data_IF_433108978561
#
_entry.id   IF_433108978561
#
_cell.length_a   1.000
_cell.length_b   1.000
_cell.length_c   1.000
_cell.angle_alpha   90.00
_cell.angle_beta   90.00
_cell.angle_gamma   90.00
#
_symmetry.space_group_name_H-M   'P 1'
#
loop_
_entity.id
_entity.type
_entity.pdbx_description
1 polymer ?
#
# COMPACT_ATOMS: atom_id res chain seq x y z
N UNK A 1 -14.65 45.09 0.39
CA UNK A 1 -13.93 45.16 0.04
C UNK A 1 -12.85 43.43 -0.02
N UNK A 2 -13.49 42.78 -0.74
CA UNK A 2 -13.11 41.47 -1.03
C UNK A 2 -11.77 41.14 -1.57
N UNK A 3 -10.71 40.64 -0.71
CA UNK A 3 -9.35 40.39 -0.53
C UNK A 3 -9.09 39.34 -1.26
N UNK A 4 -9.68 38.60 -2.32
CA UNK A 4 -9.56 37.68 -2.78
C UNK A 4 -8.60 37.51 -3.81
N UNK A 5 -6.88 37.03 -3.33
CA UNK A 5 -6.06 36.79 -3.82
C UNK A 5 -6.07 35.83 -4.51
N UNK A 6 -6.32 35.64 -6.66
CA UNK A 6 -5.72 34.48 -7.28
C UNK A 6 -4.66 33.87 -7.08
N UNK A 7 -5.00 32.33 -7.75
CA UNK A 7 -3.54 31.32 -7.28
C UNK A 7 -2.19 31.98 -9.05
N UNK A 8 -3.13 32.69 -9.76
CA UNK A 8 -2.83 33.18 -10.86
C UNK A 8 -1.48 34.17 -10.42
N UNK A 9 -1.57 35.09 -9.77
CA UNK A 9 -0.80 36.16 -9.18
C UNK A 9 0.36 35.16 -8.30
N UNK A 10 0.38 34.32 -7.82
CA UNK A 10 1.28 33.72 -6.97
C UNK A 10 2.09 32.93 -7.55
N UNK A 11 1.79 32.71 -9.16
CA UNK A 11 2.85 31.83 -9.95
C UNK A 11 3.60 33.25 -10.78
N UNK A 12 3.18 34.12 -10.88
CA UNK A 12 3.58 35.25 -11.93
C UNK A 12 4.68 35.28 -11.53
N UNK A 13 5.29 36.07 -10.45
CA UNK A 13 6.35 36.30 -9.40
C UNK A 13 7.56 35.88 -9.56
N UNK A 14 7.50 34.74 -10.62
CA UNK A 14 9.23 34.30 -10.77
C UNK A 14 9.66 34.04 -12.04
N UNK A 15 9.43 35.33 -12.63
CA UNK A 15 10.09 36.07 -13.36
C UNK A 15 11.35 37.32 -13.10
N UNK A 16 12.14 37.44 -12.60
CA UNK A 16 12.99 38.33 -12.67
C UNK A 16 14.49 38.43 -12.19
N UNK A 17 14.99 38.67 -13.42
CA UNK A 17 16.68 38.92 -13.62
C UNK A 17 17.56 39.36 -12.67
N UNK A 18 18.54 38.67 -11.54
CA UNK A 18 19.14 38.92 -10.73
C UNK A 18 19.73 37.53 -9.62
N UNK A 19 20.96 37.52 -10.32
CA UNK A 19 21.89 36.44 -9.24
C UNK A 19 21.55 35.83 -8.82
N UNK A 20 21.06 34.38 -9.44
CA UNK A 20 21.00 32.66 -9.06
C UNK A 20 22.30 32.69 -8.12
N UNK A 21 22.46 32.67 -7.22
CA UNK A 21 23.15 31.64 -6.64
C UNK A 21 22.38 30.47 -6.24
N UNK A 22 22.38 29.49 -7.42
CA UNK A 22 21.95 27.94 -6.94
C UNK A 22 21.77 27.70 -5.74
N UNK A 23 21.19 27.89 -4.65
CA UNK A 23 21.23 27.42 -3.26
C UNK A 23 20.70 26.30 -3.36
N UNK A 24 21.65 25.63 -2.92
CA UNK A 24 21.57 24.20 -2.54
C UNK A 24 20.29 23.54 -2.08
N UNK A 25 19.57 23.09 -3.36
CA UNK A 25 18.30 22.61 -3.09
C UNK A 25 19.16 21.16 -2.40
N UNK A 26 18.59 21.24 -0.71
CA UNK A 26 19.05 19.84 -0.42
C UNK A 26 17.42 19.04 -1.07
N UNK A 27 17.99 18.01 -1.72
CA UNK A 27 16.98 16.34 -1.99
C UNK A 27 16.64 16.37 -0.46
N UNK A 28 15.22 16.62 -0.64
CA UNK A 28 14.37 16.32 0.49
C UNK A 28 14.11 14.60 0.10
N UNK A 29 14.86 13.65 1.02
CA UNK A 29 14.57 12.10 0.79
C UNK A 29 12.85 11.61 0.93
N UNK A 30 12.40 11.67 -0.24
CA UNK A 30 10.84 11.16 0.04
C UNK A 30 10.87 9.42 -0.08
N UNK A 31 9.97 8.71 0.69
CA UNK A 31 9.93 7.62 0.34
C UNK A 31 8.46 7.25 0.61
N UNK A 32 8.17 6.53 -0.18
CA UNK A 32 6.69 5.82 -0.36
C UNK A 32 6.74 4.18 0.22
N UNK A 33 5.77 4.06 0.69
CA UNK A 33 5.94 2.76 1.70
C UNK A 33 3.90 2.11 1.77
N UNK A 34 3.98 0.66 0.73
CA UNK A 34 2.41 0.40 0.96
C UNK A 34 2.67 -0.49 1.53
N UNK A 35 1.47 -0.81 2.52
CA UNK A 35 0.98 -1.97 3.34
C UNK A 35 0.09 -2.73 2.52
N UNK A 36 -0.40 -4.02 1.97
CA UNK A 36 -1.07 -4.50 1.05
C UNK A 36 -1.55 -5.55 1.89
N UNK A 37 -2.80 -5.67 2.18
CA UNK A 37 -3.77 -6.12 3.34
C UNK A 37 -3.39 -6.03 4.72
N UNK A 38 -4.53 -5.46 5.75
CA UNK A 38 -4.46 -4.65 6.34
C UNK A 38 -4.65 -5.68 8.06
N UNK A 39 -5.60 -6.71 7.39
CA UNK A 39 -5.71 -8.11 8.42
C UNK A 39 -7.02 -7.44 9.06
N UNK A 40 -6.75 -7.36 10.81
CA UNK A 40 -7.52 -7.19 11.80
C UNK A 40 -6.85 -6.00 11.68
N UNK A 41 -6.21 -5.40 11.55
CA UNK A 41 -5.50 -3.73 11.80
C UNK A 41 -4.39 -3.87 12.91
N UNK A 42 -4.60 -4.52 14.10
CA UNK A 42 -3.39 -4.59 14.70
C UNK A 42 -2.30 -4.93 14.55
N UNK A 43 -2.03 -5.70 14.61
CA UNK A 43 -0.74 -6.09 14.46
C UNK A 43 0.11 -5.78 12.95
N UNK A 44 -0.60 -5.09 12.01
CA UNK A 44 -0.27 -4.85 10.36
C UNK A 44 0.21 -3.22 11.05
N UNK A 45 -0.19 -2.52 11.68
CA UNK A 45 0.26 -1.32 12.15
C UNK A 45 1.53 -1.24 12.71
N UNK A 46 1.33 -1.93 13.91
CA UNK A 46 2.62 -2.24 14.39
C UNK A 46 4.02 -2.55 13.89
N UNK A 47 3.68 -3.24 12.20
CA UNK A 47 4.79 -3.68 11.75
C UNK A 47 5.36 -1.76 10.99
N UNK A 48 4.07 -1.51 9.92
CA UNK A 48 4.41 -0.70 9.18
C UNK A 48 4.78 0.58 10.33
N UNK A 49 4.99 0.91 11.64
CA UNK A 49 5.72 1.50 12.48
C UNK A 49 7.27 1.28 12.65
N UNK A 50 7.27 0.28 13.08
CA UNK A 50 8.73 -0.72 12.79
C UNK A 50 9.25 -0.48 11.44
N UNK A 51 8.57 -0.48 10.41
CA UNK A 51 9.62 -0.38 9.25
C UNK A 51 9.70 1.25 8.88
N UNK A 52 8.77 2.28 9.38
CA UNK A 52 8.90 3.79 9.27
C UNK A 52 10.39 3.60 10.28
N UNK A 53 10.38 3.66 11.18
CA UNK A 53 11.33 3.83 12.95
C UNK A 53 12.42 3.56 12.03
N UNK A 54 12.66 2.52 11.63
CA UNK A 54 14.17 1.69 11.18
C UNK A 54 14.60 2.90 9.84
N UNK A 55 13.58 3.01 8.60
CA UNK A 55 14.10 3.88 7.87
C UNK A 55 14.36 5.34 7.94
N UNK A 56 13.56 5.70 9.41
CA UNK A 56 13.80 7.36 9.35
C UNK A 56 14.99 7.34 9.97
N UNK A 57 15.74 6.44 11.05
CA UNK A 57 16.78 6.66 12.01
C UNK A 57 17.86 6.50 10.53
N UNK A 58 17.95 5.32 9.94
CA UNK A 58 18.82 5.18 8.52
C UNK A 58 19.06 5.98 7.54
N UNK A 59 18.05 6.69 6.96
CA UNK A 59 18.11 7.86 6.51
C UNK A 59 18.85 8.83 6.87
N UNK A 60 18.20 9.47 8.29
CA UNK A 60 18.55 10.40 8.68
C UNK A 60 20.50 10.34 8.83
N UNK A 61 20.95 9.67 9.37
CA UNK A 61 22.47 9.11 9.19
C UNK A 61 23.17 9.48 8.28
N UNK A 62 22.52 9.03 7.22
CA UNK A 62 22.99 9.08 5.46
C UNK A 62 22.83 10.13 5.08
N UNK A 63 21.51 11.20 5.23
CA UNK A 63 21.20 11.99 4.86
C UNK A 63 21.92 13.65 5.77
N UNK A 64 23.13 13.31 6.57
CA UNK A 64 23.31 14.58 7.41
C UNK A 64 22.54 14.78 8.52
N UNK A 65 21.89 14.31 8.67
CA UNK A 65 20.62 14.65 9.82
C UNK A 65 19.57 14.90 9.37
N UNK A 66 19.01 14.70 8.12
CA UNK A 66 18.24 15.54 7.65
C UNK A 66 16.86 14.22 7.60
N UNK A 67 16.08 14.75 7.97
CA UNK A 67 14.44 13.85 8.57
C UNK A 67 14.07 12.89 6.57
N UNK A 68 13.95 12.05 6.20
CA UNK A 68 13.33 11.64 5.19
C UNK A 68 11.58 12.18 5.41
N UNK A 69 10.85 12.72 4.23
CA UNK A 69 9.55 12.57 4.15
C UNK A 69 8.92 11.11 4.40
N UNK A 70 8.05 10.64 5.00
CA UNK A 70 7.92 9.01 5.06
C UNK A 70 6.19 8.79 4.37
N UNK A 71 5.43 8.25 3.50
CA UNK A 71 4.33 8.42 3.22
C UNK A 71 4.15 6.88 3.23
N UNK A 72 2.79 6.66 3.62
CA UNK A 72 2.30 5.45 3.90
C UNK A 72 1.15 5.31 3.33
N UNK A 73 0.88 4.39 2.49
CA UNK A 73 -0.20 3.83 1.58
C UNK A 73 -0.71 2.39 1.66
N UNK A 74 -2.35 2.89 2.65
CA UNK A 74 -2.78 1.27 3.02
C UNK A 74 -3.72 0.77 1.98
N UNK A 75 -3.83 -0.56 1.24
CA UNK A 75 -4.93 -1.37 0.83
C UNK A 75 -5.39 -2.69 1.62
N UNK A 76 -6.48 -2.82 1.54
CA UNK A 76 -7.34 -3.78 1.87
C UNK A 76 -8.60 -4.11 1.28
N UNK A 77 -9.12 -5.08 1.18
CA UNK A 77 -10.34 -5.37 0.45
C UNK A 77 -11.85 -5.33 1.21
N UNK A 78 -11.46 -5.83 3.06
CA UNK A 78 -12.33 -5.65 3.82
C UNK A 78 -12.43 -3.89 3.96
N UNK A 79 -11.83 -3.22 3.53
CA UNK A 79 -12.05 -1.45 3.58
C UNK A 79 -12.95 -1.02 2.82
N UNK A 80 -13.91 -2.10 2.23
CA UNK A 80 -15.15 -1.64 0.99
C UNK A 80 -16.35 -1.37 2.14
N UNK A 81 -16.25 -2.22 3.51
CA UNK A 81 -17.46 -2.60 4.09
C UNK A 81 -17.39 -2.00 5.76
N UNK A 82 -15.93 -1.83 5.94
CA UNK A 82 -15.34 -1.20 7.25
C UNK A 82 -14.66 -0.40 7.23
N UNK A 83 -14.58 0.87 5.99
CA UNK A 83 -13.47 1.86 6.05
C UNK A 83 -13.62 3.11 7.14
N UNK A 84 -15.02 3.42 7.28
CA UNK A 84 -14.91 4.67 8.62
C UNK A 84 -14.34 3.59 10.14
N UNK A 85 -15.27 2.10 10.36
CA UNK A 85 -14.80 1.80 11.53
C UNK A 85 -13.57 1.25 11.82
N UNK A 86 -12.54 0.73 10.93
CA UNK A 86 -10.66 0.92 11.32
C UNK A 86 -10.54 2.32 11.53
N UNK A 87 -10.84 3.01 10.97
CA UNK A 87 -10.30 4.42 11.19
C UNK A 87 -10.17 5.17 12.29
N UNK A 88 -11.43 4.46 13.46
CA UNK A 88 -11.60 5.09 14.36
C UNK A 88 -10.18 4.82 15.17
N UNK A 89 -9.47 3.80 15.45
CA UNK A 89 -8.31 3.59 16.23
C UNK A 89 -7.71 3.91 15.12
N UNK A 90 -7.71 4.46 13.84
CA UNK A 90 -6.13 5.81 13.18
C UNK A 90 -6.61 7.22 13.48
N UNK A 91 -8.03 7.83 13.64
CA UNK A 91 -8.08 8.79 14.29
C UNK A 91 -7.48 9.05 15.62
N UNK A 92 -7.64 8.33 16.77
CA UNK A 92 -7.33 8.23 17.85
C UNK A 92 -5.66 8.10 17.86
N UNK A 93 -4.95 7.64 16.86
CA UNK A 93 -3.31 6.85 16.53
C UNK A 93 -3.15 8.63 15.73
N UNK A 94 -3.89 8.69 14.65
CA UNK A 94 -3.62 10.37 13.65
C UNK A 94 -2.58 11.46 14.51
N UNK A 95 -3.10 11.79 15.74
CA UNK A 95 -2.67 12.75 17.36
C UNK A 95 -1.34 12.37 16.97
N UNK A 96 -1.02 10.66 17.19
CA UNK A 96 0.53 10.52 17.31
C UNK A 96 0.85 10.39 15.79
N UNK A 97 0.47 9.83 15.37
CA UNK A 97 1.15 9.35 13.87
C UNK A 97 1.60 10.59 12.77
N UNK A 98 -0.01 11.64 12.80
CA UNK A 98 0.90 13.18 12.38
C UNK A 98 2.25 13.67 12.28
N UNK A 99 2.85 12.94 13.36
CA UNK A 99 4.51 13.12 13.23
C UNK A 99 5.11 12.17 12.92
N UNK A 100 4.77 11.05 12.30
CA UNK A 100 5.28 10.37 11.55
C UNK A 100 5.71 9.76 10.08
N UNK A 101 4.78 10.02 9.68
CA UNK A 101 4.81 10.02 8.10
C UNK A 101 3.18 10.42 8.18
N UNK A 102 2.84 10.63 6.69
CA UNK A 102 2.10 11.11 5.79
C UNK A 102 0.91 9.58 5.31
N UNK A 103 -0.75 9.14 5.46
CA UNK A 103 -1.01 8.20 5.01
C UNK A 103 -2.34 9.08 4.69
N UNK A 104 -2.68 7.36 3.73
CA UNK A 104 -3.54 7.43 2.56
C UNK A 104 -4.05 6.24 2.27
N UNK A 105 -5.04 5.69 1.57
CA UNK A 105 -5.68 4.26 1.23
C UNK A 105 -6.59 4.28 0.28
N UNK A 106 -7.00 2.96 -0.15
CA UNK A 106 -8.17 2.91 -1.15
C UNK A 106 -8.55 0.92 -0.54
N UNK A 107 -10.05 0.61 -0.76
CA UNK A 107 -10.54 -0.63 -0.94
C UNK A 107 -9.82 -1.14 -1.64
N UNK A 108 -9.68 -0.88 -2.91
CA UNK A 108 -9.46 -1.60 -3.86
C UNK A 108 -8.51 -3.43 -3.64
N UNK A 109 -8.97 -4.10 -4.49
CA UNK A 109 -7.76 -5.42 -4.76
C UNK A 109 -6.34 -5.32 -4.95
N UNK A 110 -5.25 -5.44 -4.35
CA UNK A 110 -4.19 -5.47 -4.32
C UNK A 110 -3.44 -6.30 -6.09
N UNK A 111 -4.40 -7.34 -6.54
CA UNK A 111 -4.26 -8.37 -7.81
C UNK A 111 -4.15 -7.44 -8.73
N UNK A 112 -3.76 -5.66 -8.77
CA UNK A 112 -4.39 -4.73 -9.38
C UNK A 112 -3.53 -3.78 -9.72
N UNK A 113 -2.99 -2.89 -10.27
CA UNK A 113 -2.39 -1.53 -10.35
C UNK A 113 -2.40 -0.23 -9.56
N UNK A 114 -2.13 -0.26 -8.24
CA UNK A 114 -2.45 1.00 -7.60
C UNK A 114 -1.66 1.68 -8.01
N UNK A 115 -0.35 1.94 -8.34
CA UNK A 115 0.83 2.74 -8.17
C UNK A 115 1.48 2.99 -9.60
N UNK A 116 1.84 4.28 -9.62
CA UNK A 116 2.98 4.40 -11.34
C UNK A 116 4.10 4.12 -11.09
N UNK A 117 5.05 3.62 -11.89
CA UNK A 117 5.95 2.81 -12.31
C UNK A 117 7.14 3.51 -11.36
N UNK A 118 8.00 2.69 -10.39
CA UNK A 118 8.78 3.58 -9.39
C UNK A 118 8.93 4.36 -8.65
N UNK A 119 7.49 4.36 -8.60
CA UNK A 119 6.65 5.45 -7.13
C UNK A 119 7.36 4.52 -5.62
N UNK A 120 7.39 2.88 -5.59
CA UNK A 120 6.81 2.31 -4.64
C UNK A 120 8.49 2.08 -4.25
N UNK A 121 8.79 2.62 -2.78
CA UNK A 121 9.83 2.03 -1.78
C UNK A 121 10.09 0.92 -1.32
N UNK A 122 8.82 0.74 -0.31
CA UNK A 122 8.78 -0.26 0.28
C UNK A 122 7.25 -1.06 0.43
N UNK A 123 7.60 -2.12 -0.16
CA UNK A 123 6.05 -3.09 0.42
C UNK A 123 6.24 -4.25 1.49
N UNK A 124 4.96 -3.74 2.03
CA UNK A 124 4.81 -4.49 3.19
C UNK A 124 3.53 -5.12 3.18
N UNK A 125 3.44 -6.24 3.14
CA UNK A 125 2.51 -7.63 3.27
C UNK A 125 2.30 -8.63 4.33
N UNK A 126 1.10 -8.82 4.93
CA UNK A 126 1.00 -9.83 6.20
C UNK A 126 -0.39 -10.07 5.66
N UNK A 127 -0.41 -11.65 5.80
CA UNK A 127 -1.35 -12.58 5.93
C UNK A 127 -2.54 -12.10 4.76
N UNK A 128 -2.09 -11.73 3.80
CA UNK A 128 -3.02 -11.25 2.96
C UNK A 128 -3.25 -12.25 1.40
N UNK A 129 -1.69 -12.58 0.98
CA UNK A 129 -1.29 -13.51 -0.24
C UNK A 129 -2.22 -15.17 -0.34
N UNK A 130 -2.67 -15.37 0.74
CA UNK A 130 -3.49 -16.17 0.84
C UNK A 130 -4.84 -15.90 0.58
N UNK A 131 -5.16 -14.66 0.69
CA UNK A 131 -6.94 -14.56 -0.05
C UNK A 131 -6.74 -14.39 -1.85
N UNK A 132 -7.24 -15.57 -2.30
CA UNK A 132 -7.15 -15.58 -3.80
C UNK A 132 -8.05 -14.29 -4.50
N UNK A 133 -7.37 -14.17 -6.10
CA UNK A 133 -8.73 -13.15 -6.77
C UNK A 133 -9.60 -13.55 -7.05
N UNK A 134 -9.89 -14.99 -7.29
CA UNK A 134 -10.95 -15.38 -7.62
C UNK A 134 -10.97 -17.27 -7.30
N UNK A 135 -12.19 -17.64 -7.04
CA UNK A 135 -12.19 -19.25 -6.75
C UNK A 135 -11.67 -19.47 -7.91
N UNK A 136 -11.00 -20.74 -7.98
CA UNK A 136 -10.70 -21.33 -9.57
C UNK A 136 -11.90 -22.07 -10.51
N UNK A 137 -11.16 -21.68 -11.41
CA UNK A 137 -13.38 -21.99 -12.42
C UNK A 137 -13.43 -23.84 -12.47
N UNK A 138 -12.17 -23.97 -12.79
CA UNK A 138 -12.23 -25.64 -12.47
C UNK A 138 -12.81 -26.52 -11.30
N UNK A 139 -13.13 -25.72 -10.18
CA UNK A 139 -13.16 -26.38 -8.39
C UNK A 139 -15.07 -26.18 -8.53
N UNK A 140 -15.17 -25.28 -9.11
CA UNK A 140 -16.93 -24.82 -9.68
C UNK A 140 -17.90 -25.56 -10.24
N UNK A 141 -16.73 -25.98 -11.66
CA UNK A 141 -17.74 -27.37 -12.26
C UNK A 141 -17.96 -28.42 -12.02
N UNK A 142 -19.70 -28.73 -11.59
CA UNK A 142 -19.83 -29.75 -10.65
C UNK A 142 -19.39 -31.24 -11.90
N UNK A 143 -19.58 -31.31 -12.72
CA UNK A 143 -19.06 -32.50 -13.43
C UNK A 143 -17.58 -32.49 -14.07
N UNK A 144 -16.81 -31.84 -13.47
CA UNK A 144 -15.19 -31.68 -13.36
C UNK A 144 -14.94 -32.85 -12.13
N UNK A 145 -13.76 -33.46 -12.30
CA UNK A 145 -12.74 -34.03 -11.42
C UNK A 145 -12.44 -33.12 -10.29
N UNK A 146 -12.25 -31.94 -10.66
CA UNK A 146 -11.65 -31.01 -9.49
C UNK A 146 -13.09 -30.24 -8.44
N UNK A 147 -14.37 -30.84 -8.68
CA UNK A 147 -15.27 -30.29 -8.12
C UNK A 147 -14.72 -30.72 -6.50
N UNK A 148 -15.23 -29.60 -5.93
CA UNK A 148 -15.16 -29.89 -4.61
C UNK A 148 -16.09 -29.98 -3.69
N UNK A 149 -16.77 -30.89 -3.73
CA UNK A 149 -18.13 -31.61 -3.37
C UNK A 149 -18.33 -30.90 -2.09
N UNK A 150 -18.96 -30.52 -1.15
CA UNK A 150 -19.68 -30.33 -0.01
C UNK A 150 -18.37 -29.92 1.18
N UNK A 151 -17.26 -29.48 0.65
CA UNK A 151 -16.08 -28.43 1.21
C UNK A 151 -16.27 -27.61 0.54
N UNK A 152 -15.65 -26.44 1.90
CA UNK A 152 -15.27 -25.14 1.78
C UNK A 152 -13.97 -24.77 1.16
N UNK A 153 -13.15 -25.56 1.78
CA UNK A 153 -11.72 -24.96 0.95
C UNK A 153 -11.07 -26.87 0.52
N UNK A 154 -9.41 -26.65 0.74
CA UNK A 154 -8.63 -27.45 0.15
C UNK A 154 -7.97 -28.81 1.13
N UNK A 155 -8.78 -28.03 2.64
CA UNK A 155 -8.73 -29.18 3.67
C UNK A 155 -8.79 -30.49 3.48
N UNK A 156 -8.30 -31.85 3.14
CA UNK A 156 -9.19 -33.20 2.84
C UNK A 156 -9.59 -33.21 1.50
N UNK A 157 -9.11 -32.40 0.71
CA UNK A 157 -10.00 -32.25 -1.00
C UNK A 157 -8.95 -32.96 -1.76
N UNK A 158 -9.63 -33.69 -2.54
CA UNK A 158 -8.66 -34.22 -3.71
C UNK A 158 -7.49 -33.23 -4.33
N UNK A 159 -6.15 -34.32 -4.85
CA UNK A 159 -5.15 -33.74 -5.09
C UNK A 159 -5.54 -32.63 -6.57
N UNK A 160 -6.61 -32.74 -7.29
CA UNK A 160 -6.49 -32.15 -8.24
C UNK A 160 -7.24 -30.87 -7.74
N UNK A 161 -8.51 -31.03 -7.06
CA UNK A 161 -8.46 -29.35 -6.00
C UNK A 161 -7.22 -28.81 -5.28
N UNK A 162 -6.74 -29.38 -4.77
CA UNK A 162 -5.80 -28.65 -4.18
C UNK A 162 -4.52 -27.97 -5.44
N UNK A 163 -4.35 -28.65 -6.81
CA UNK A 163 -3.57 -28.24 -7.79
C UNK A 163 -4.51 -26.85 -8.61
N UNK A 164 -5.65 -27.21 -8.63
CA UNK A 164 -6.33 -25.99 -8.95
C UNK A 164 -6.20 -24.48 -8.00
N UNK A 165 -6.37 -24.43 -7.14
CA UNK A 165 -6.09 -23.91 -5.85
C UNK A 165 -4.60 -23.05 -6.17
N UNK A 166 -4.04 -24.19 -5.88
CA UNK A 166 -2.14 -23.84 -6.23
C UNK A 166 -1.91 -23.20 -7.16
N UNK A 167 -2.54 -23.51 -8.66
CA UNK A 167 -2.46 -22.97 -9.90
C UNK A 167 -3.31 -21.49 -9.87
N UNK A 168 -4.12 -21.27 -9.13
CA UNK A 168 -4.69 -19.73 -9.12
C UNK A 168 -3.45 -18.80 -8.16
N UNK A 169 -3.32 -19.51 -6.91
CA UNK A 169 -1.92 -18.80 -6.21
C UNK A 169 -0.94 -18.80 -6.64
N UNK A 170 -0.07 -18.86 -7.59
CA UNK A 170 0.45 -19.07 -8.18
C UNK A 170 0.43 -17.69 -9.63
N UNK A 171 -0.90 -17.70 -9.77
CA UNK A 171 -0.91 -16.88 -10.76
C UNK A 171 -1.56 -15.14 -10.46
N UNK A 172 -2.16 -15.16 -9.12
CA UNK A 172 -2.28 -14.04 -8.49
C UNK A 172 -1.18 -13.97 -7.76
N UNK A 173 -0.23 -14.58 -7.17
CA UNK A 173 1.21 -13.79 -6.98
C UNK A 173 2.18 -13.28 -8.13
N UNK A 174 1.95 -13.61 -9.26
CA UNK A 174 2.67 -13.26 -10.06
C UNK A 174 1.98 -11.53 -10.38
N UNK A 175 0.81 -11.34 -10.61
CA UNK A 175 0.17 -10.57 -10.46
C UNK A 175 0.44 -9.34 -9.60
N UNK A 176 0.38 -9.59 -8.23
CA UNK A 176 1.06 -9.03 -7.20
C UNK A 176 2.00 -8.72 -7.52
N UNK A 177 3.02 -9.30 -7.61
CA UNK A 177 4.19 -8.95 -7.84
C UNK A 177 4.64 -7.81 -9.20
N UNK A 178 4.15 -8.42 -10.47
CA UNK A 178 3.91 -7.47 -11.06
C UNK A 178 3.01 -5.97 -11.15
N UNK A 179 2.35 -5.89 -10.11
CA UNK A 179 2.11 -4.55 -9.56
C UNK A 179 2.78 -3.71 -8.50
N UNK A 180 3.43 -4.63 -8.05
CA UNK A 180 4.77 -4.03 -6.98
C UNK A 180 6.15 -3.39 -7.57
N UNK A 181 6.13 -4.51 -8.42
CA UNK A 181 7.88 -4.19 -8.97
C UNK A 181 7.97 -3.19 -10.09
N UNK A 182 6.77 -2.90 -10.87
CA UNK A 182 6.93 -1.76 -11.80
C UNK A 182 7.64 -0.39 -11.61
#
# INVERSE_FOLDING_TARGET
MDNSMSLESLLSMQGGDGDVSFDKNSFRVHIEIANLGLGDGGHTFSMVDTVVEVLRRKLAVINGGTEPELEVFFSDLRLSNRFFSSFRPLEDRVNDWGKKYYTYGTSLPFYMRLFPKGELHVVVTTSALQWLSLIPRKVMEKASKTWNKGRVWIQGAEREVVEAYAEQSHKDLVEFLKCCLC
#
